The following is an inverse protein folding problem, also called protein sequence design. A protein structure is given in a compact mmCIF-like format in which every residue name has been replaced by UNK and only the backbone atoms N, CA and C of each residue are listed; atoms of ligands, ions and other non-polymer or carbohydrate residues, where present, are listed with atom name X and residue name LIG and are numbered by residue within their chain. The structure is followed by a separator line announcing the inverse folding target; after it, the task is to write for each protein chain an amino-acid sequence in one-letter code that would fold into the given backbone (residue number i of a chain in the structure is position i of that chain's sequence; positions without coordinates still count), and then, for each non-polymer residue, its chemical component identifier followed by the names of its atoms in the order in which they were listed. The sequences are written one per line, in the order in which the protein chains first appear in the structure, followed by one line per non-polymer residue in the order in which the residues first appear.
data_IF_866216522613
#
_entry.id   IF_866216522613
#
_cell.length_a   1.000
_cell.length_b   1.000
_cell.length_c   1.000
_cell.angle_alpha   90.00
_cell.angle_beta   90.00
_cell.angle_gamma   90.00
#
_symmetry.space_group_name_H-M   'P 1'
#
loop_
_entity.id
_entity.type
_entity.pdbx_description
1 polymer ?
#
# COMPACT_ATOMS: atom_id res chain seq x y z
N UNK A 1 -19.43 10.30 29.62
CA UNK A 1 -20.05 11.31 29.43
C UNK A 1 -20.37 11.18 28.33
N UNK A 2 -21.45 12.04 27.05
CA UNK A 2 -21.00 12.85 25.72
C UNK A 2 -19.88 13.93 25.88
N UNK A 3 -20.38 14.94 27.28
CA UNK A 3 -19.14 16.09 27.48
C UNK A 3 -17.71 15.73 27.46
N UNK A 4 -17.16 14.45 28.29
CA UNK A 4 -16.02 13.77 27.90
C UNK A 4 -15.44 13.46 26.31
N UNK A 5 -16.45 13.08 25.60
CA UNK A 5 -15.99 13.00 23.59
C UNK A 5 -15.84 14.35 23.32
N UNK A 6 -16.90 14.81 23.64
CA UNK A 6 -16.79 16.64 22.76
C UNK A 6 -15.09 17.25 23.49
N UNK A 7 -15.39 17.36 24.45
CA UNK A 7 -13.71 17.94 25.29
C UNK A 7 -12.59 17.47 24.54
N UNK A 8 -12.47 15.52 24.43
CA UNK A 8 -11.43 14.92 23.80
C UNK A 8 -11.45 15.21 22.08
N UNK A 9 -12.54 15.55 21.66
CA UNK A 9 -12.61 16.17 19.69
C UNK A 9 -12.32 17.66 20.03
N UNK A 10 -12.55 18.43 20.74
CA UNK A 10 -12.23 19.85 20.76
C UNK A 10 -10.65 19.86 21.00
N UNK A 11 -9.91 19.22 22.28
CA UNK A 11 -8.40 19.28 22.17
C UNK A 11 -7.79 18.63 21.23
N UNK A 12 -8.18 17.91 20.52
CA UNK A 12 -7.36 17.01 19.43
C UNK A 12 -7.80 17.82 18.08
N UNK A 13 -9.00 18.41 17.70
CA UNK A 13 -9.10 19.15 16.79
C UNK A 13 -8.48 20.64 16.79
N UNK A 14 -8.24 20.98 18.27
CA UNK A 14 -7.14 22.82 17.94
C UNK A 14 -5.99 21.84 18.20
N UNK A 15 -5.54 20.89 18.79
CA UNK A 15 -3.84 20.30 18.52
C UNK A 15 -3.58 20.11 17.04
N UNK A 16 -4.48 19.75 15.95
CA UNK A 16 -4.04 19.58 14.76
C UNK A 16 -4.41 20.27 13.87
N UNK A 17 -4.99 21.47 14.44
CA UNK A 17 -4.47 22.77 13.85
C UNK A 17 -3.62 23.52 13.85
N UNK A 18 -3.17 23.89 14.85
CA UNK A 18 -2.14 24.27 15.33
C UNK A 18 -0.78 23.69 14.31
N UNK A 19 -0.14 22.36 14.63
CA UNK A 19 0.28 21.85 14.09
C UNK A 19 0.08 22.17 12.11
N UNK A 20 -0.94 21.99 12.08
CA UNK A 20 -1.35 21.72 10.73
C UNK A 20 -1.00 23.72 10.01
N UNK A 21 -1.43 24.96 10.93
CA UNK A 21 -0.80 25.83 10.42
C UNK A 21 0.26 26.11 10.98
N UNK A 22 1.38 25.98 11.85
CA UNK A 22 2.67 26.14 11.66
C UNK A 22 3.08 26.53 10.27
N UNK A 23 4.31 27.46 10.37
CA UNK A 23 4.88 27.63 8.89
C UNK A 23 5.76 26.26 8.47
N UNK A 24 6.30 25.41 9.28
CA UNK A 24 6.98 24.27 9.31
C UNK A 24 6.29 22.94 9.08
N UNK A 25 4.64 23.47 8.41
CA UNK A 25 3.35 21.87 8.52
C UNK A 25 4.01 21.01 8.34
N UNK A 26 3.78 20.02 9.22
CA UNK A 26 3.69 18.72 9.28
C UNK A 26 2.55 18.18 8.61
N UNK A 27 2.65 17.14 7.91
CA UNK A 27 1.45 16.60 7.33
C UNK A 27 0.82 15.38 7.55
N UNK A 28 -0.22 14.98 7.72
CA UNK A 28 -0.30 13.29 8.03
C UNK A 28 -0.10 12.23 7.68
N UNK A 29 1.46 11.82 7.98
CA UNK A 29 2.25 10.70 7.52
C UNK A 29 2.31 9.13 8.04
N UNK A 30 3.68 8.18 8.02
CA UNK A 30 3.64 7.08 8.55
C UNK A 30 4.13 7.02 9.58
N UNK A 31 5.30 7.77 9.93
CA UNK A 31 6.55 7.57 10.34
C UNK A 31 6.49 9.38 11.36
N UNK A 32 7.22 9.66 12.23
CA UNK A 32 7.71 10.69 12.71
C UNK A 32 6.54 12.03 13.06
N UNK A 33 6.72 13.10 12.96
CA UNK A 33 5.55 13.87 13.65
C UNK A 33 4.35 13.43 12.99
N UNK A 34 4.44 13.74 11.34
CA UNK A 34 3.25 13.27 10.51
C UNK A 34 2.37 12.04 11.40
N UNK A 35 3.05 11.17 11.73
CA UNK A 35 2.45 9.79 12.55
C UNK A 35 1.44 10.12 13.53
N UNK A 36 1.98 11.32 14.85
CA UNK A 36 1.64 11.74 15.70
C UNK A 36 0.43 12.71 15.16
N UNK A 37 0.43 13.45 14.14
CA UNK A 37 -0.46 14.57 13.83
C UNK A 37 -1.62 13.37 13.57
N UNK A 38 -1.35 12.63 12.35
CA UNK A 38 -2.61 11.56 12.37
C UNK A 38 -3.28 10.54 13.02
N UNK A 39 -2.61 10.11 14.18
CA UNK A 39 -3.46 9.73 15.47
C UNK A 39 -4.24 10.86 15.99
N UNK A 40 -3.51 11.75 16.46
CA UNK A 40 -4.54 13.20 17.26
C UNK A 40 -5.74 12.88 16.30
N UNK A 41 -5.92 13.38 14.92
CA UNK A 41 -6.83 13.04 13.86
C UNK A 41 -7.82 12.25 13.72
N UNK A 42 -7.11 11.10 13.97
CA UNK A 42 -7.84 9.75 13.86
C UNK A 42 -8.68 9.76 15.04
N UNK A 43 -8.35 9.87 16.07
CA UNK A 43 -8.71 9.72 17.71
C UNK A 43 -10.24 11.14 17.61
N UNK A 44 -10.07 11.93 17.38
CA UNK A 44 -10.52 13.10 16.88
C UNK A 44 -12.56 12.45 16.40
N UNK A 45 -11.81 11.86 14.76
CA UNK A 45 -13.22 11.36 14.04
C UNK A 45 -13.50 10.11 14.65
N UNK A 46 -12.96 9.30 15.73
CA UNK A 46 -13.62 7.66 16.34
C UNK A 46 -15.02 8.91 17.40
N UNK A 47 -14.09 9.68 18.00
CA UNK A 47 -15.35 10.52 19.06
C UNK A 47 -16.22 10.77 18.20
N UNK A 48 -15.84 11.58 17.30
CA UNK A 48 -17.02 12.13 16.69
C UNK A 48 -18.02 10.82 15.78
N UNK A 49 -17.52 9.67 15.58
CA UNK A 49 -18.64 8.51 15.21
C UNK A 49 -19.15 8.19 16.19
N UNK A 50 -18.92 8.24 17.25
CA UNK A 50 -19.38 7.28 18.72
C UNK A 50 -20.52 8.31 19.11
N UNK A 51 -20.38 9.43 18.44
CA UNK A 51 -21.17 10.47 19.18
C UNK A 51 -22.51 11.11 18.21
N UNK A 52 -22.46 9.93 17.14
CA UNK A 52 -23.43 9.69 15.76
C UNK A 52 -23.41 10.87 14.41
N UNK A 53 -22.24 11.41 15.09
CA UNK A 53 -21.67 12.34 13.69
C UNK A 53 -21.58 11.38 12.71
N UNK A 54 -22.13 12.03 11.38
CA UNK A 54 -21.46 10.93 9.96
C UNK A 54 -21.09 12.27 8.97
N UNK A 55 -19.78 11.99 8.04
CA UNK A 55 -19.34 12.84 6.94
C UNK A 55 -17.99 13.02 7.74
N UNK A 56 -17.46 14.09 7.02
CA UNK A 56 -16.34 14.61 7.53
C UNK A 56 -16.80 15.89 8.07
N UNK A 57 -16.63 16.32 9.34
CA UNK A 57 -16.99 17.16 10.74
C UNK A 57 -15.58 18.02 11.27
N UNK A 58 -14.51 17.35 11.48
CA UNK A 58 -13.60 18.12 11.48
C UNK A 58 -12.99 19.86 11.43
N UNK A 59 -13.64 20.05 9.81
CA UNK A 59 -13.00 20.99 9.32
C UNK A 59 -13.80 22.18 9.90
N UNK A 60 -14.88 21.84 10.56
CA UNK A 60 -16.08 22.86 11.51
C UNK A 60 -15.36 23.51 12.52
N UNK A 61 -15.02 22.59 13.46
CA UNK A 61 -14.50 22.96 14.48
C UNK A 61 -13.12 23.56 14.60
N UNK A 62 -12.52 23.26 13.12
CA UNK A 62 -10.90 24.10 13.20
C UNK A 62 -11.30 25.45 12.52
N UNK A 63 -12.42 25.71 11.68
CA UNK A 63 -12.81 27.01 11.46
C UNK A 63 -12.63 28.26 12.42
N UNK A 64 -13.76 27.55 13.83
CA UNK A 64 -13.83 28.04 14.71
C UNK A 64 -12.35 28.31 15.49
N UNK A 65 -11.56 27.37 15.95
CA UNK A 65 -10.01 27.67 16.22
C UNK A 65 -9.76 28.44 15.85
N UNK A 66 -9.37 28.85 14.26
CA UNK A 66 -8.53 29.50 13.34
C UNK A 66 -9.00 31.00 13.96
N UNK A 67 -10.55 31.07 13.96
CA UNK A 67 -10.95 32.85 14.39
C UNK A 67 -10.56 32.95 15.72
N UNK A 68 -10.99 32.04 16.77
CA UNK A 68 -10.72 32.29 18.33
C UNK A 68 -9.08 32.84 18.04
N UNK A 69 -8.17 32.32 17.49
CA UNK A 69 -6.50 32.55 18.03
C UNK A 69 -6.31 33.57 16.58
N UNK A 70 -6.69 34.03 16.41
CA UNK A 70 -6.27 34.56 14.69
C UNK A 70 -5.28 36.09 14.96
N UNK A 71 -5.80 36.17 16.54
CA UNK A 71 -4.96 37.88 16.41
C UNK A 71 -3.62 37.43 17.01
N UNK A 72 -3.25 36.08 17.58
CA UNK A 72 -2.06 36.20 18.26
C UNK A 72 -0.98 35.11 17.30
N UNK A 73 -2.02 34.15 16.46
CA UNK A 73 -1.25 33.58 15.71
C UNK A 73 -1.69 33.82 14.16
N UNK A 74 -1.55 34.81 13.15
CA UNK A 74 -1.86 35.14 11.79
C UNK A 74 -1.09 33.96 11.19
N UNK A 75 -0.76 33.09 11.14
CA UNK A 75 -0.57 32.00 9.95
C UNK A 75 -1.45 31.09 10.27
N UNK A 76 -2.23 30.94 11.26
CA UNK A 76 -3.54 30.08 11.52
C UNK A 76 -4.82 30.43 10.03
N UNK A 77 -4.75 31.73 9.69
CA UNK A 77 -6.17 31.96 8.73
C UNK A 77 -5.26 32.04 7.10
N UNK A 78 -4.27 32.64 7.39
CA UNK A 78 -2.70 32.26 6.45
C UNK A 78 -3.37 30.60 5.78
N UNK A 79 -3.03 29.75 6.35
CA UNK A 79 -2.87 28.34 6.17
C UNK A 79 -4.64 27.86 6.29
N UNK A 80 -5.81 28.39 6.26
CA UNK A 80 -6.87 27.85 6.85
C UNK A 80 -7.50 26.93 5.08
N UNK A 81 -7.10 27.11 4.36
CA UNK A 81 -7.46 26.06 3.25
C UNK A 81 -6.80 25.21 2.84
N UNK A 82 -5.38 25.10 3.73
CA UNK A 82 -4.55 23.62 4.03
C UNK A 82 -5.19 23.35 5.12
N UNK A 83 -5.14 23.54 6.24
CA UNK A 83 -5.49 22.87 7.51
C UNK A 83 -6.98 22.37 6.95
N UNK A 84 -8.09 23.04 7.03
CA UNK A 84 -9.33 21.80 5.86
C UNK A 84 -9.09 20.89 5.26
N UNK A 85 -8.47 21.26 4.09
CA UNK A 85 -7.89 20.30 3.24
C UNK A 85 -7.48 18.87 4.02
N UNK A 86 -6.55 19.35 4.90
CA UNK A 86 -5.42 18.06 5.16
C UNK A 86 -6.67 17.31 6.34
N UNK A 87 -7.29 17.77 7.20
CA UNK A 87 -8.02 17.30 7.74
C UNK A 87 -9.63 17.05 7.53
N UNK A 88 -9.61 17.34 6.25
CA UNK A 88 -10.70 16.07 5.28
C UNK A 88 -10.23 15.75 4.72
N UNK A 89 -9.25 15.25 4.13
CA UNK A 89 -8.74 14.32 3.22
C UNK A 89 -8.34 12.96 4.61
N UNK A 90 -7.32 13.31 5.44
CA UNK A 90 -7.83 12.39 6.37
C UNK A 90 -8.60 11.77 7.24
N UNK A 91 -9.58 12.33 7.29
CA UNK A 91 -11.13 12.05 8.14
C UNK A 91 -11.67 11.08 6.96
N UNK A 92 -12.22 11.44 6.09
CA UNK A 92 -12.80 10.65 4.74
C UNK A 92 -11.66 9.48 4.40
N UNK A 93 -10.57 9.36 4.90
CA UNK A 93 -9.73 8.23 4.35
C UNK A 93 -9.89 7.21 5.51
N UNK A 94 -10.08 8.11 7.10
CA UNK A 94 -9.74 7.25 8.21
C UNK A 94 -11.30 6.49 8.03
N UNK A 95 -12.21 7.30 7.83
CA UNK A 95 -13.66 7.00 8.29
C UNK A 95 -14.20 6.00 7.48
N UNK A 96 -13.79 5.19 6.30
CA UNK A 96 -13.90 3.97 5.68
C UNK A 96 -13.33 3.16 6.37
N UNK A 97 -12.06 2.90 6.77
CA UNK A 97 -11.19 2.17 7.44
C UNK A 97 -11.68 1.66 8.97
N UNK A 98 -12.05 3.10 9.59
CA UNK A 98 -12.74 2.98 10.80
C UNK A 98 -13.85 1.90 11.58
N UNK A 99 -14.59 2.01 10.30
CA UNK A 99 -16.21 1.35 10.20
C UNK A 99 -15.87 -0.20 10.08
N UNK A 100 -14.88 -0.32 9.43
CA UNK A 100 -14.38 -1.71 9.28
C UNK A 100 -13.96 -2.34 10.59
N UNK A 101 -12.81 -1.65 10.83
CA UNK A 101 -11.92 -1.89 11.96
C UNK A 101 -13.05 -2.07 13.41
N UNK A 102 -13.89 -1.19 13.66
CA UNK A 102 -14.85 -1.25 14.49
C UNK A 102 -15.41 -2.66 14.44
N UNK A 103 -16.37 -2.78 13.14
CA UNK A 103 -17.36 -3.84 13.17
C UNK A 103 -16.47 -5.38 13.45
N UNK A 104 -15.24 -5.87 12.67
CA UNK A 104 -14.24 -6.73 13.05
C UNK A 104 -13.89 -6.57 15.09
N UNK A 105 -13.76 -5.44 15.72
CA UNK A 105 -13.43 -5.39 16.65
C UNK A 105 -14.63 -5.94 17.51
N UNK A 106 -15.48 -5.60 17.50
CA UNK A 106 -17.34 -5.67 17.80
C UNK A 106 -17.46 -7.53 17.48
N UNK A 107 -17.03 -7.98 16.62
CA UNK A 107 -17.26 -9.56 16.38
C UNK A 107 -16.66 -10.00 17.40
N UNK A 108 -14.91 -9.81 17.88
CA UNK A 108 -14.27 -10.31 18.40
C UNK A 108 -14.47 -10.18 19.76
N UNK A 109 -15.19 -9.03 20.39
CA UNK A 109 -15.08 -8.88 21.83
C UNK A 109 -15.81 -9.51 22.52
N UNK A 110 -16.84 -10.77 22.31
CA UNK A 110 -17.71 -11.39 23.42
C UNK A 110 -16.06 -12.70 23.66
N UNK A 111 -16.01 -12.75 22.45
CA UNK A 111 -14.37 -13.83 22.95
C UNK A 111 -13.34 -13.58 23.85
N UNK A 112 -13.06 -11.96 23.34
CA UNK A 112 -11.86 -11.47 24.22
C UNK A 112 -12.44 -11.22 25.74
N UNK A 113 -13.82 -10.77 25.83
CA UNK A 113 -14.13 -10.77 27.04
C UNK A 113 -14.10 -12.20 27.99
N UNK A 114 -14.45 -13.08 27.37
CA UNK A 114 -14.27 -14.42 28.09
C UNK A 114 -13.14 -14.81 28.60
N UNK A 115 -11.85 -14.12 28.09
CA UNK A 115 -10.42 -13.96 28.35
C UNK A 115 -9.96 -13.23 30.31
N UNK A 116 -9.63 -14.56 30.88
CA UNK A 116 -10.31 -13.71 32.65
C UNK A 116 -8.84 -12.85 32.96
N UNK A 117 -8.06 -12.97 31.99
CA UNK A 117 -6.87 -11.91 31.84
C UNK A 117 -7.09 -10.34 31.49
N UNK A 118 -8.55 -10.19 30.87
CA UNK A 118 -9.07 -9.14 29.95
C UNK A 118 -8.05 -8.48 28.97
N UNK A 119 -6.85 -9.27 28.47
CA UNK A 119 -6.01 -8.98 27.73
C UNK A 119 -5.99 -9.19 25.88
N UNK A 120 -6.31 -8.23 25.00
CA UNK A 120 -6.17 -8.92 23.58
C UNK A 120 -4.76 -8.93 23.15
N UNK A 121 -4.60 -10.42 22.73
CA UNK A 121 -3.16 -10.47 22.24
C UNK A 121 -2.53 -9.59 21.66
N UNK A 122 -1.60 -9.40 21.23
CA UNK A 122 -1.10 -9.27 20.32
C UNK A 122 -0.93 -9.70 18.92
N UNK A 123 -1.10 -10.64 18.62
CA UNK A 123 -1.93 -10.90 17.37
C UNK A 123 -3.06 -10.92 16.66
N UNK A 124 -3.77 -10.59 17.79
CA UNK A 124 -5.21 -9.96 17.41
C UNK A 124 -5.56 -8.46 17.07
N UNK A 125 -4.28 -8.08 18.02
CA UNK A 125 -3.89 -6.80 17.43
C UNK A 125 -3.44 -6.42 16.28
N UNK A 126 -2.35 -7.46 16.08
CA UNK A 126 -1.65 -7.08 14.87
C UNK A 126 -2.62 -6.92 13.75
N UNK A 127 -3.48 -8.58 13.93
CA UNK A 127 -4.31 -8.45 12.33
C UNK A 127 -5.47 -7.70 12.18
N UNK A 128 -5.77 -6.68 13.40
CA UNK A 128 -6.62 -4.97 13.13
C UNK A 128 -5.91 -4.65 12.45
N UNK A 129 -4.52 -4.23 12.86
CA UNK A 129 -3.65 -3.36 11.98
C UNK A 129 -3.24 -3.87 10.50
N UNK A 130 -2.96 -4.40 10.17
CA UNK A 130 -2.11 -5.36 8.88
C UNK A 130 -3.65 -5.77 8.30
N UNK A 131 -4.58 -6.10 8.41
CA UNK A 131 -5.55 -6.69 7.56
C UNK A 131 -6.88 -5.64 7.44
N UNK A 132 -6.98 -5.28 8.45
CA UNK A 132 -8.41 -4.35 8.29
C UNK A 132 -7.84 -2.53 8.25
N UNK A 133 -6.35 -2.18 8.36
CA UNK A 133 -5.82 -0.82 8.60
C UNK A 133 -6.23 -0.67 9.86
N UNK A 134 -6.77 -0.89 11.14
CA UNK A 134 -7.11 -0.57 12.33
C UNK A 134 -6.03 -0.70 13.22
N UNK A 135 -6.04 0.99 13.38
CA UNK A 135 -4.44 1.10 14.54
C UNK A 135 -4.46 0.96 15.69
N UNK A 136 -3.61 0.41 15.91
CA UNK A 136 -3.05 0.23 17.65
C UNK A 136 -3.63 0.57 18.37
N UNK A 137 -3.49 1.87 18.04
CA UNK A 137 -3.67 3.38 19.29
C UNK A 137 -5.44 3.36 19.53
N UNK A 138 -6.31 3.24 18.43
CA UNK A 138 -7.21 3.00 18.41
C UNK A 138 -8.17 1.37 18.85
N UNK A 139 -7.47 0.86 18.68
CA UNK A 139 -7.05 -0.76 19.50
C UNK A 139 -7.11 -0.64 20.98
N UNK A 140 -6.00 0.00 21.47
CA UNK A 140 -5.88 0.31 23.01
C UNK A 140 -6.88 1.25 23.58
N UNK A 141 -7.68 1.69 23.06
CA UNK A 141 -8.55 2.78 23.45
C UNK A 141 -9.97 2.21 23.73
N UNK A 142 -10.42 1.52 22.65
CA UNK A 142 -11.60 0.72 22.60
C UNK A 142 -11.44 -0.40 23.54
N UNK A 143 -10.20 -1.23 23.85
CA UNK A 143 -9.48 -1.99 25.29
C UNK A 143 -10.15 -1.64 26.14
N UNK A 144 -9.85 -0.21 26.87
CA UNK A 144 -9.71 0.32 27.64
C UNK A 144 -11.13 0.92 27.97
N UNK A 145 -12.05 1.35 26.89
CA UNK A 145 -13.75 1.15 27.01
C UNK A 145 -14.43 -0.13 27.41
N UNK A 146 -13.89 -0.53 27.54
CA UNK A 146 -14.38 -2.27 27.88
C UNK A 146 -13.35 -2.84 28.72
N UNK A 147 -12.36 -2.06 29.60
CA UNK A 147 -12.31 -2.54 30.97
C UNK A 147 -11.03 -3.69 30.46
N UNK A 148 -10.72 -3.64 29.36
CA UNK A 148 -9.53 -4.59 28.96
C UNK A 148 -8.04 -3.83 28.41
N UNK A 149 -7.02 -4.42 28.14
CA UNK A 149 -5.40 -4.13 27.76
C UNK A 149 -5.45 -4.85 26.40
N UNK A 150 -4.25 -4.01 25.78
CA UNK A 150 -3.84 -4.66 24.70
C UNK A 150 -2.11 -5.17 24.69
N UNK A 151 -1.83 -6.28 24.72
CA UNK A 151 -0.39 -7.21 24.36
C UNK A 151 0.54 -6.38 23.34
N UNK A 152 0.78 -4.98 23.86
CA UNK A 152 1.47 -4.03 22.94
C UNK A 152 3.27 -4.54 22.48
N UNK A 153 3.48 -5.43 23.24
CA UNK A 153 4.80 -5.86 22.91
C UNK A 153 4.59 -7.53 21.85
N UNK A 154 3.62 -7.85 22.37
CA UNK A 154 3.61 -9.05 21.41
C UNK A 154 2.94 -8.45 19.81
N UNK A 155 1.96 -7.17 20.14
CA UNK A 155 1.49 -6.64 18.61
C UNK A 155 3.21 -6.12 17.86
N UNK A 156 4.25 -5.40 18.82
CA UNK A 156 5.49 -5.33 18.28
C UNK A 156 6.11 -6.52 17.83
N UNK A 157 6.02 -7.98 18.51
CA UNK A 157 6.39 -9.35 17.98
C UNK A 157 6.35 -9.45 16.87
N UNK A 158 4.97 -9.28 16.71
CA UNK A 158 4.56 -10.18 15.27
C UNK A 158 4.38 -8.97 14.36
N UNK A 159 4.53 -7.64 14.42
CA UNK A 159 4.75 -6.37 13.34
C UNK A 159 6.17 -6.95 12.92
N UNK A 160 7.57 -6.94 13.93
CA UNK A 160 8.70 -7.35 13.56
C UNK A 160 9.00 -8.75 13.61
N UNK A 161 7.79 -9.80 13.19
CA UNK A 161 7.96 -10.69 12.71
C UNK A 161 7.20 -10.64 11.05
N UNK A 162 6.11 -9.94 11.00
CA UNK A 162 5.65 -9.82 9.36
C UNK A 162 6.76 -8.72 8.98
N UNK A 163 7.43 -8.20 9.38
CA UNK A 163 8.16 -7.55 9.01
C UNK A 163 9.66 -8.19 8.77
N UNK A 164 10.12 -9.34 9.20
CA UNK A 164 11.21 -10.29 9.03
C UNK A 164 10.73 -11.17 8.20
N UNK A 165 9.58 -11.59 7.94
CA UNK A 165 8.67 -12.45 6.77
C UNK A 165 8.57 -11.53 5.54
N UNK A 166 8.46 -10.61 5.56
CA UNK A 166 8.49 -9.20 4.64
C UNK A 166 10.14 -9.03 4.00
N UNK A 167 10.96 -9.38 4.70
CA UNK A 167 12.02 -8.93 4.64
C UNK A 167 12.95 -9.88 4.38
N UNK A 168 12.76 -11.62 4.58
CA UNK A 168 13.32 -12.30 4.43
C UNK A 168 12.52 -13.14 3.30
N UNK A 169 11.45 -13.33 3.45
CA UNK A 169 10.91 -13.08 1.84
C UNK A 169 11.76 -12.02 0.99
N UNK A 170 12.05 -10.50 0.96
CA UNK A 170 13.09 -9.78 0.55
C UNK A 170 14.54 -10.08 0.58
N UNK A 171 15.47 -10.83 1.23
CA UNK A 171 16.30 -11.82 1.48
C UNK A 171 16.37 -13.08 0.97
N UNK A 172 15.53 -13.79 0.87
CA UNK A 172 15.58 -15.01 0.10
C UNK A 172 14.64 -14.55 -1.69
N UNK A 173 14.76 -13.14 -1.53
CA UNK A 173 14.48 -12.91 -2.99
C UNK A 173 15.62 -12.47 -3.98
N UNK A 174 15.42 -13.07 -5.03
CA UNK A 174 16.70 -13.44 -5.60
C UNK A 174 16.09 -12.01 -6.62
N UNK A 175 17.52 -11.42 -7.40
CA UNK A 175 17.57 -10.43 -8.12
C UNK A 175 15.94 -10.37 -9.08
N UNK A 176 15.01 -9.32 -9.04
CA UNK A 176 13.28 -9.34 -9.81
C UNK A 176 12.19 -9.63 -8.98
N UNK A 177 12.66 -10.08 -7.49
CA UNK A 177 11.14 -10.18 -6.59
C UNK A 177 10.76 -11.84 -6.18
N UNK A 178 11.81 -12.78 -6.69
CA UNK A 178 11.20 -14.04 -6.90
C UNK A 178 11.66 -14.70 -5.29
N UNK A 179 10.33 -15.45 -5.04
CA UNK A 179 10.72 -16.37 -3.70
C UNK A 179 11.60 -18.16 -3.83
N UNK A 180 11.56 -18.13 -4.94
CA UNK A 180 12.36 -20.01 -5.67
C UNK A 180 12.67 -19.16 -7.44
N UNK A 181 12.89 -20.75 -7.62
CA UNK A 181 13.18 -21.08 -9.00
C UNK A 181 12.57 -21.71 -9.61
N UNK A 182 11.21 -22.07 -9.24
CA UNK A 182 10.09 -23.31 -10.16
C UNK A 182 9.81 -22.46 -11.20
N UNK A 183 9.27 -23.69 -12.10
CA UNK A 183 9.08 -23.37 -13.32
C UNK A 183 7.53 -21.92 -13.39
N UNK A 184 6.61 -22.38 -11.90
CA UNK A 184 5.81 -21.74 -12.02
C UNK A 184 6.24 -20.09 -11.87
N UNK A 185 7.01 -20.24 -10.82
CA UNK A 185 8.00 -18.73 -10.67
C UNK A 185 8.42 -18.41 -11.28
N UNK A 186 8.95 -19.02 -12.50
CA UNK A 186 9.91 -18.41 -13.83
C UNK A 186 8.95 -17.66 -14.89
N UNK A 187 7.45 -18.85 -14.81
CA UNK A 187 6.52 -17.98 -15.53
C UNK A 187 5.62 -16.88 -14.85
N UNK A 188 5.45 -16.70 -13.82
CA UNK A 188 4.90 -14.98 -13.39
C UNK A 188 5.98 -14.44 -13.10
N UNK A 189 7.41 -14.60 -13.44
CA UNK A 189 8.02 -13.44 -13.15
C UNK A 189 8.37 -12.61 -15.06
N UNK A 190 8.14 -13.45 -16.24
CA UNK A 190 7.68 -13.03 -17.17
C UNK A 190 6.56 -11.95 -17.21
N UNK A 191 5.18 -12.89 -16.52
CA UNK A 191 4.38 -12.03 -16.69
C UNK A 191 4.24 -10.58 -16.14
N UNK A 192 5.28 -10.51 -14.88
CA UNK A 192 5.22 -9.26 -14.16
C UNK A 192 5.78 -8.11 -15.50
N UNK A 193 7.31 -8.50 -16.40
CA UNK A 193 7.01 -7.54 -17.07
C UNK A 193 6.11 -7.18 -18.15
N UNK A 194 5.13 -8.11 -18.52
CA UNK A 194 4.41 -7.81 -19.45
C UNK A 194 3.23 -6.53 -18.97
N UNK A 195 3.10 -6.88 -17.70
CA UNK A 195 1.69 -6.66 -16.31
C UNK A 195 2.59 -4.95 -16.42
N UNK A 196 4.10 -5.07 -16.21
CA UNK A 196 4.21 -3.64 -15.54
C UNK A 196 4.10 -2.88 -17.21
N UNK A 197 4.45 -3.27 -18.17
CA UNK A 197 4.29 -2.38 -19.78
C UNK A 197 3.00 -2.86 -20.23
N UNK A 198 2.39 -3.38 -19.81
CA UNK A 198 0.84 -2.75 -19.99
C UNK A 198 0.04 -1.52 -19.25
N UNK A 199 0.35 -2.02 -18.04
CA UNK A 199 0.37 -0.62 -16.68
C UNK A 199 0.24 0.60 -17.13
N UNK A 200 1.92 0.74 -17.59
CA UNK A 200 2.24 2.08 -18.43
C UNK A 200 1.62 2.31 -19.63
N UNK A 201 1.60 1.07 -20.15
CA UNK A 201 0.58 1.99 -21.71
C UNK A 201 -0.80 2.06 -21.49
N UNK A 202 -1.82 1.71 -20.58
CA UNK A 202 -3.33 1.82 -20.19
C UNK A 202 -2.97 3.40 -18.97
N UNK A 203 -1.90 3.45 -18.42
CA UNK A 203 -1.99 4.81 -16.89
C UNK A 203 -1.27 5.60 -16.94
N UNK A 204 -0.10 5.52 -18.28
CA UNK A 204 0.96 6.59 -18.49
C UNK A 204 2.39 6.38 -17.83
N UNK A 205 3.20 6.85 -18.26
CA UNK A 205 4.70 6.84 -17.99
C UNK A 205 4.85 6.76 -16.82
N UNK A 206 4.11 7.40 -15.82
CA UNK A 206 4.40 7.57 -14.39
C UNK A 206 4.71 6.29 -13.93
N UNK A 207 3.83 5.73 -14.18
CA UNK A 207 3.61 4.05 -13.45
C UNK A 207 4.74 3.31 -13.59
N UNK A 208 5.94 3.38 -12.11
CA UNK A 208 6.76 2.81 -11.93
C UNK A 208 6.59 1.40 -10.93
N UNK A 209 7.12 0.77 -10.98
CA UNK A 209 6.90 -0.49 -10.23
C UNK A 209 7.74 0.03 -8.74
N UNK A 210 7.06 -0.53 -7.68
CA UNK A 210 7.46 -0.42 -5.69
C UNK A 210 7.65 -1.44 -5.46
N UNK A 211 7.57 -2.85 -5.54
CA UNK A 211 7.60 -3.52 -4.97
C UNK A 211 7.48 -5.04 -5.80
N UNK A 212 7.65 -6.22 -5.93
CA UNK A 212 7.12 -7.63 -6.21
C UNK A 212 7.33 -8.64 -5.45
N UNK A 213 6.43 -9.21 -4.99
CA UNK A 213 6.54 -10.68 -4.65
C UNK A 213 5.68 -11.62 -5.61
N UNK A 214 6.99 -12.88 -5.79
CA UNK A 214 5.85 -14.07 -6.68
C UNK A 214 6.64 -15.09 -5.85
N UNK A 215 5.71 -15.62 -5.67
CA UNK A 215 5.77 -17.50 -5.26
C UNK A 215 5.06 -18.60 -6.31
N UNK A 216 4.87 -20.03 -6.38
CA UNK A 216 4.58 -20.60 -6.77
C UNK A 216 2.77 -20.30 -6.86
N UNK A 217 2.64 -19.96 -5.55
CA UNK A 217 1.03 -19.97 -5.64
C UNK A 217 0.02 -18.45 -5.70
N UNK A 218 1.02 -17.62 -5.92
CA UNK A 218 0.63 -16.40 -5.76
C UNK A 218 1.75 -15.26 -6.61
N UNK A 219 1.56 -14.30 -7.85
CA UNK A 219 2.52 -12.80 -7.96
C UNK A 219 1.61 -11.80 -7.24
N UNK A 220 2.04 -11.03 -6.33
CA UNK A 220 1.62 -9.54 -6.03
C UNK A 220 2.48 -8.35 -6.83
N UNK A 221 2.20 -7.34 -7.44
CA UNK A 221 2.75 -6.40 -8.12
C UNK A 221 2.93 -5.24 -7.47
N UNK A 222 3.23 -4.38 -7.21
CA UNK A 222 3.43 -3.01 -6.33
C UNK A 222 3.62 -1.92 -7.47
N UNK A 223 2.88 -0.95 -7.81
CA UNK A 223 3.40 0.27 -8.69
C UNK A 223 2.62 1.93 -8.13
N UNK A 224 2.93 2.54 -8.69
CA UNK A 224 3.36 3.62 -8.44
C UNK A 224 2.01 4.59 -9.54
N UNK A 225 0.44 4.74 -8.48
CA UNK A 225 -0.52 5.25 -9.17
C UNK A 225 -1.15 6.33 -8.04
N UNK A 226 -1.60 7.37 -8.10
CA UNK A 226 -2.46 7.92 -7.23
C UNK A 226 -3.62 7.72 -6.76
N UNK A 227 -4.32 6.80 -8.10
CA UNK A 227 -5.96 6.39 -7.59
C UNK A 227 -5.78 4.96 -7.80
N UNK A 228 -7.90 4.69 -7.68
CA UNK A 228 -8.11 2.92 -8.08
C UNK A 228 -8.03 2.81 -9.61
N UNK A 229 -7.64 1.97 -9.75
CA UNK A 229 -7.91 1.66 -11.62
C UNK A 229 -9.07 1.26 -11.53
N UNK A 230 -9.93 1.93 -12.63
CA UNK A 230 -11.36 1.76 -13.17
C UNK A 230 -11.21 0.03 -13.76
N UNK A 231 -12.75 -0.40 -13.58
CA UNK A 231 -12.83 -2.03 -14.06
C UNK A 231 -12.36 -1.93 -15.54
N UNK A 232 -12.71 -0.96 -16.06
CA UNK A 232 -12.65 -0.82 -17.86
C UNK A 232 -10.48 -1.15 -17.50
N UNK A 233 -9.61 0.27 -16.97
CA UNK A 233 -8.55 -0.35 -16.77
C UNK A 233 -7.83 -1.65 -16.47
N UNK A 234 -8.47 -2.26 -15.72
CA UNK A 234 -8.05 -3.32 -15.21
C UNK A 234 -8.39 -3.96 -16.62
N UNK A 235 -9.41 -4.44 -16.72
CA UNK A 235 -10.01 -5.32 -18.29
C UNK A 235 -8.78 -5.04 -19.16
N UNK A 236 -8.80 -3.98 -19.61
CA UNK A 236 -7.42 -3.66 -20.64
C UNK A 236 -6.31 -4.26 -20.95
N UNK A 237 -5.61 -3.60 -18.95
CA UNK A 237 -4.26 -4.32 -18.59
C UNK A 237 -4.16 -6.24 -18.78
N UNK A 238 -5.08 -6.78 -18.24
CA UNK A 238 -5.09 -8.12 -18.29
C UNK A 238 -5.30 -8.59 -19.72
N UNK A 239 -6.23 -7.92 -20.83
CA UNK A 239 -6.31 -8.19 -22.07
C UNK A 239 -4.91 -7.55 -22.90
N UNK A 240 -4.74 -7.21 -22.67
CA UNK A 240 -3.29 -6.94 -23.08
C UNK A 240 -1.88 -7.99 -22.81
N UNK A 241 -2.02 -7.98 -22.04
CA UNK A 241 -0.65 -9.31 -21.00
C UNK A 241 -1.54 -10.62 -22.21
N UNK A 242 -2.70 -10.66 -21.85
CA UNK A 242 -2.95 -12.17 -22.62
C UNK A 242 -2.80 -11.70 -23.93
N UNK A 243 -3.28 -10.81 -24.78
CA UNK A 243 -2.46 -10.46 -26.25
C UNK A 243 -1.25 -11.13 -26.07
N UNK A 244 -0.20 -10.48 -25.57
CA UNK A 244 1.11 -10.81 -25.71
C UNK A 244 1.63 -12.10 -25.40
N UNK A 245 0.86 -12.93 -24.40
CA UNK A 245 1.05 -14.20 -24.14
C UNK A 245 0.84 -15.29 -25.59
N UNK A 246 -0.43 -15.07 -25.82
CA UNK A 246 -1.20 -15.27 -27.18
C UNK A 246 -0.30 -15.19 -28.31
N UNK A 247 0.34 -14.34 -28.65
CA UNK A 247 1.41 -13.57 -29.94
C UNK A 247 3.03 -14.25 -29.40
N UNK A 248 3.12 -15.17 -28.71
CA UNK A 248 3.98 -16.39 -28.46
C UNK A 248 5.42 -15.63 -28.59
N UNK A 249 5.41 -14.22 -28.45
CA UNK A 249 7.01 -13.76 -28.58
C UNK A 249 8.15 -13.99 -27.44
N UNK A 250 9.13 -14.15 -28.16
CA UNK A 250 10.54 -14.74 -27.79
C UNK A 250 11.14 -14.18 -26.81
N UNK A 251 11.82 -14.77 -25.70
CA UNK A 251 12.30 -13.96 -24.65
C UNK A 251 13.76 -14.06 -24.77
N UNK A 252 14.45 -12.82 -24.81
CA UNK A 252 15.98 -12.77 -24.67
C UNK A 252 16.56 -12.13 -23.88
N UNK A 253 18.18 -12.40 -23.58
CA UNK A 253 18.67 -11.75 -23.03
C UNK A 253 20.20 -11.49 -23.21
N UNK A 254 20.33 -10.33 -23.04
CA UNK A 254 21.81 -9.94 -23.08
C UNK A 254 22.28 -9.16 -22.01
N UNK A 255 24.04 -9.51 -21.87
CA UNK A 255 24.98 -9.23 -20.71
C UNK A 255 25.25 -7.80 -21.55
N UNK A 256 25.20 -6.46 -21.16
CA UNK A 256 25.47 -5.17 -21.44
C UNK A 256 26.28 -3.88 -20.10
N UNK A 257 26.88 -3.00 -21.09
CA UNK A 257 26.85 -1.63 -19.47
C UNK A 257 25.86 -0.84 -19.42
N UNK A 258 25.57 -0.71 -18.22
CA UNK A 258 23.80 0.02 -17.65
C UNK A 258 23.72 1.13 -18.65
N UNK A 259 24.57 1.93 -19.13
CA UNK A 259 24.79 3.07 -19.98
C UNK A 259 23.97 3.17 -20.93
N UNK A 260 24.38 1.44 -21.54
CA UNK A 260 23.78 1.37 -22.99
C UNK A 260 22.41 0.58 -22.45
N UNK A 261 22.68 -0.02 -22.01
CA UNK A 261 21.06 -0.62 -21.53
C UNK A 261 20.13 0.47 -21.56
N UNK A 262 19.81 1.48 -20.74
CA UNK A 262 19.49 3.01 -20.84
C UNK A 262 19.59 3.72 -22.48
N UNK A 263 20.10 3.34 -22.99
CA UNK A 263 20.23 4.11 -24.60
C UNK A 263 19.75 3.61 -25.49
N UNK A 264 18.91 2.05 -25.26
CA UNK A 264 18.85 0.88 -25.83
C UNK A 264 17.05 1.38 -25.39
N UNK A 265 16.81 1.89 -24.35
CA UNK A 265 15.47 1.99 -23.38
C UNK A 265 14.90 1.10 -22.59
N UNK A 266 16.12 0.41 -22.04
CA UNK A 266 15.84 -0.52 -21.13
C UNK A 266 15.59 0.28 -20.12
N UNK A 267 14.23 -0.19 -19.10
CA UNK A 267 13.51 0.13 -17.70
C UNK A 267 14.32 -0.37 -16.80
N UNK A 268 14.89 -0.10 -16.37
CA UNK A 268 15.46 -0.25 -14.44
C UNK A 268 14.62 0.31 -13.42
N UNK A 269 14.78 -0.52 -12.80
CA UNK A 269 13.82 -0.48 -11.13
C UNK A 269 14.95 0.64 -10.84
N UNK A 270 14.09 1.59 -9.89
CA UNK A 270 14.55 2.63 -9.02
C UNK A 270 15.42 2.30 -7.85
N UNK A 271 16.50 2.38 -7.39
CA UNK A 271 17.06 1.82 -5.93
C UNK A 271 17.69 0.87 -5.98
N UNK A 272 18.17 -0.13 -7.27
CA UNK A 272 18.73 -1.43 -7.08
C UNK A 272 20.42 -0.59 -7.79
N UNK A 273 21.23 -1.47 -6.53
CA UNK A 273 22.47 -1.53 -6.99
C UNK A 273 22.92 -1.97 -8.09
N UNK A 274 23.12 -1.55 -9.26
CA UNK A 274 23.70 -2.00 -10.35
C UNK A 274 24.85 -2.65 -10.70
N UNK A 275 25.55 -3.96 -10.86
CA UNK A 275 27.04 -3.80 -11.12
C UNK A 275 26.89 -3.30 -12.74
N UNK A 276 28.28 -3.06 -13.11
CA UNK A 276 28.99 -2.25 -14.20
C UNK A 276 28.48 -3.05 -15.34
N UNK A 277 28.38 -3.94 -15.71
CA UNK A 277 27.63 -4.97 -16.64
C UNK A 277 26.25 -4.90 -16.23
N UNK A 278 25.04 -5.22 -16.87
CA UNK A 278 23.90 -5.64 -16.41
C UNK A 278 22.65 -6.97 -17.23
N UNK A 279 22.06 -7.36 -16.74
CA UNK A 279 21.43 -8.19 -17.80
C UNK A 279 20.26 -7.70 -18.07
N UNK A 280 19.74 -7.50 -19.32
CA UNK A 280 18.56 -7.01 -20.12
C UNK A 280 17.80 -7.95 -21.03
N UNK A 281 16.59 -8.07 -20.63
CA UNK A 281 15.93 -9.15 -20.67
C UNK A 281 15.02 -8.53 -21.62
N UNK A 282 14.92 -8.64 -23.24
CA UNK A 282 13.57 -8.59 -24.09
C UNK A 282 12.59 -9.45 -24.50
N UNK A 283 11.26 -8.96 -24.25
CA UNK A 283 9.96 -9.56 -24.82
C UNK A 283 9.49 -8.82 -26.10
N UNK A 284 9.73 -9.80 -26.94
CA UNK A 284 9.86 -9.63 -28.69
C UNK A 284 10.91 -9.86 -29.58
N UNK A 285 11.02 -9.09 -30.60
CA UNK A 285 12.11 -8.95 -31.68
C UNK A 285 13.24 -7.80 -31.11
N UNK A 286 14.37 -7.50 -31.59
CA UNK A 286 14.86 -6.01 -31.20
C UNK A 286 14.58 -5.50 -31.68
N UNK A 287 13.88 -5.27 -32.59
CA UNK A 287 13.14 -4.09 -33.54
C UNK A 287 12.16 -3.65 -33.23
N UNK A 288 11.41 -5.02 -32.67
CA UNK A 288 9.63 -4.64 -32.36
C UNK A 288 9.60 -5.48 -30.68
N UNK A 289 9.83 -4.61 -30.05
CA UNK A 289 9.94 -5.49 -28.49
C UNK A 289 8.63 -4.57 -27.61
N UNK A 290 8.05 -5.38 -26.57
CA UNK A 290 6.72 -5.43 -26.03
C UNK A 290 7.56 -4.65 -24.49
N UNK A 291 8.00 -5.41 -24.10
CA UNK A 291 8.49 -5.09 -23.05
C UNK A 291 10.60 -5.05 -22.74
N UNK A 292 11.42 -4.03 -22.31
CA UNK A 292 12.64 -4.11 -22.28
C UNK A 292 13.68 -3.93 -21.05
N UNK A 293 13.54 -4.67 -20.15
CA UNK A 293 13.91 -4.97 -19.07
C UNK A 293 15.01 -5.00 -18.26
N UNK A 294 16.00 -4.28 -17.47
CA UNK A 294 17.04 -4.78 -16.61
C UNK A 294 17.13 -5.60 -15.71
N UNK A 295 16.71 -6.87 -15.42
CA UNK A 295 16.01 -8.04 -14.43
C UNK A 295 17.51 -9.02 -14.47
N UNK A 296 17.41 -9.74 -13.11
CA UNK A 296 18.87 -11.07 -12.80
C UNK A 296 17.89 -12.32 -12.20
N UNK A 297 16.34 -12.23 -12.74
CA UNK A 297 16.24 -13.55 -12.62
C UNK A 297 15.83 -14.41 -13.64
N UNK A 298 15.02 -15.48 -13.56
CA UNK A 298 15.35 -16.74 -14.69
C UNK A 298 13.35 -16.42 -15.28
N UNK A 299 13.39 -16.24 -16.57
CA UNK A 299 11.97 -15.88 -17.61
C UNK A 299 11.97 -17.03 -18.49
N UNK A 300 10.99 -17.12 -18.72
CA UNK A 300 10.07 -18.36 -19.99
C UNK A 300 11.21 -18.06 -21.46
N UNK A 301 11.20 -18.90 -22.48
CA UNK A 301 11.81 -18.73 -23.13
C UNK A 301 10.56 -17.67 -24.51
N UNK A 302 9.62 -18.11 -24.48
CA UNK A 302 8.33 -17.74 -25.08
C UNK A 302 7.18 -17.54 -24.15
N UNK A 303 6.62 -16.13 -24.43
CA UNK A 303 5.46 -15.85 -23.84
C UNK A 303 4.29 -17.10 -23.72
N UNK A 304 3.98 -17.53 -24.74
CA UNK A 304 3.23 -18.53 -24.12
C UNK A 304 3.53 -19.94 -23.44
N UNK A 305 4.28 -19.69 -23.13
CA UNK A 305 4.71 -20.89 -21.77
C UNK A 305 4.10 -20.11 -20.37
N UNK A 306 3.55 -18.62 -20.51
CA UNK A 306 2.85 -18.84 -19.17
C UNK A 306 1.74 -18.84 -19.04
N UNK A 307 0.69 -18.89 -20.16
CA UNK A 307 -0.56 -19.63 -20.15
C UNK A 307 -1.48 -18.46 -20.15
N UNK A 308 -2.83 -18.47 -19.55
CA UNK A 308 -3.77 -17.49 -19.01
C UNK A 308 -2.80 -16.64 -17.55
N UNK A 309 -3.34 -15.41 -17.87
CA UNK A 309 -3.17 -14.21 -16.65
C UNK A 309 -4.43 -13.89 -16.78
N UNK A 310 -4.60 -13.50 -15.05
CA UNK A 310 -5.74 -13.13 -14.50
C UNK A 310 -5.10 -12.05 -13.41
N UNK A 311 -6.17 -11.04 -13.30
CA UNK A 311 -6.18 -10.27 -12.22
C UNK A 311 -6.96 -10.25 -11.23
N UNK A 312 -6.73 -11.31 -10.00
CA UNK A 312 -7.51 -10.85 -8.90
C UNK A 312 -8.26 -10.05 -7.90
N UNK A 313 -7.47 -9.20 -7.91
CA UNK A 313 -7.55 -8.19 -6.98
C UNK A 313 -6.55 -6.78 -7.37
N UNK A 314 -7.01 -5.86 -7.34
CA UNK A 314 -6.51 -4.65 -7.39
C UNK A 314 -6.65 -3.43 -5.80
N UNK A 315 -6.19 -3.22 -5.32
CA UNK A 315 -6.54 -2.46 -3.82
C UNK A 315 -5.26 -1.54 -3.62
N UNK A 316 -5.61 -0.16 -2.86
CA UNK A 316 -4.88 0.94 -2.19
C UNK A 316 -3.41 -0.47 -1.05
N UNK A 317 -1.98 -0.14 -1.50
CA UNK A 317 -1.09 -0.71 -0.89
C UNK A 317 -0.83 0.46 0.38
N UNK A 318 -0.50 2.02 -0.33
CA UNK A 318 -0.19 2.87 0.20
C UNK A 318 -0.60 3.95 -0.27
N UNK A 319 -0.47 5.49 0.26
CA UNK A 319 -0.37 6.57 -0.51
C UNK A 319 0.19 6.70 -1.64
N UNK A 320 -0.55 6.87 -2.62
CA UNK A 320 0.38 7.09 -4.34
C UNK A 320 0.89 5.40 -4.74
N UNK A 321 0.28 4.41 -4.11
CA UNK A 321 0.87 2.98 -4.34
C UNK A 321 -0.10 2.16 -4.61
N UNK A 322 -0.45 1.38 -5.79
CA UNK A 322 -1.33 0.41 -5.78
C UNK A 322 -0.88 -0.84 -5.74
N UNK A 323 -1.83 -1.91 -5.50
CA UNK A 323 -1.23 -3.16 -5.56
C UNK A 323 -1.72 -4.87 -6.66
N UNK A 324 -1.60 -5.19 -7.21
CA UNK A 324 -1.88 -6.14 -8.04
C UNK A 324 -1.90 -7.41 -7.37
N UNK A 325 -2.73 -9.17 -7.09
CA UNK A 325 -2.36 -10.13 -7.39
C UNK A 325 -3.06 -10.55 -8.58
N UNK A 326 -2.16 -10.96 -8.60
CA UNK A 326 -2.48 -12.04 -9.88
C UNK A 326 -2.50 -13.60 -10.11
N UNK A 327 -3.00 -14.32 -10.75
CA UNK A 327 -2.60 -15.48 -11.28
C UNK A 327 -2.43 -16.07 -12.69
N UNK A 328 -1.55 -17.31 -12.80
CA UNK A 328 -1.57 -17.62 -14.09
C UNK A 328 -2.12 -19.07 -14.55
N UNK A 329 -2.50 -19.55 -15.33
CA UNK A 329 -3.03 -20.91 -15.55
C UNK A 329 -3.09 -21.68 -17.16
N UNK A 330 -2.58 -22.56 -17.00
CA UNK A 330 -2.65 -23.87 -18.21
C UNK A 330 -1.35 -23.63 -19.60
N UNK A 331 -0.54 -22.70 -18.58
CA UNK A 331 1.13 -22.73 -19.84
C UNK A 331 1.88 -23.72 -20.08
N UNK A 332 2.78 -23.69 -20.89
CA UNK A 332 3.91 -25.04 -21.70
C UNK A 332 4.48 -25.26 -20.48
N UNK A 333 4.87 -26.47 -20.59
CA UNK A 333 6.61 -26.83 -19.94
C UNK A 333 7.18 -25.84 -20.46
N UNK A 334 8.25 -25.52 -19.44
CA UNK A 334 9.48 -25.12 -19.84
C UNK A 334 10.49 -26.06 -20.42
N UNK A 335 10.34 -26.95 -20.39
CA UNK A 335 11.26 -27.90 -21.37
C UNK A 335 10.50 -28.72 -22.10
N UNK A 336 11.02 -28.48 -23.50
CA UNK A 336 10.22 -28.67 -24.20
C UNK A 336 11.87 -29.61 -25.27
#
# INVERSE_FOLDING_TARGET
SDDTAIRIIADHVRTATFILGDPQAVTPARTGAGYILRRIIRRAVRYGRKLGVEGAFLAKPAEIIIREYSAAYPELPEHEAFIREQLTLEEEKFGKTLKSGENEFQKLLPNLQKNPRKIIPGRVAFRLYDTFGFPIEITEEMAKENGMTVDTEGFKAEEKKHQEESRSLSAGTFKGGLVDHSEVTTKYHTATHLLQQALVNVLGDEVAQKGSNITAERMRFDFSFHRAMTKEEIAQVEAIVNEQIKNDLPVTMEIMPLEDAKKQGARALFGEKYDSQVKVYTIGSADNWFSKEVCGGPHVQHTAQIGTFKIVKEQSSSAGVRRIRATIEGGLPLEA
#
